data_IF_820035360657
#
_entry.id   IF_820035360657
#
_cell.length_a   1.000
_cell.length_b   1.000
_cell.length_c   1.000
_cell.angle_alpha   90.00
_cell.angle_beta   90.00
_cell.angle_gamma   90.00
#
_symmetry.space_group_name_H-M   'P 1'
#
loop_
_entity.id
_entity.type
_entity.pdbx_description
1 polymer ?
#
# COMPACT_ATOMS: atom_id res chain seq x y z
N UNK A 1 4.92 -35.98 -13.62
CA UNK A 1 5.81 -34.51 -13.29
C UNK A 1 6.72 -34.55 -12.25
N UNK A 2 7.05 -35.70 -11.33
CA UNK A 2 7.76 -35.32 -10.05
C UNK A 2 9.41 -34.68 -10.33
N UNK A 3 9.95 -35.06 -11.81
CA UNK A 3 10.91 -34.29 -12.27
C UNK A 3 10.96 -32.45 -12.51
N UNK A 4 9.69 -31.93 -12.69
CA UNK A 4 9.50 -30.95 -12.71
C UNK A 4 9.17 -29.59 -11.50
N UNK A 5 9.13 -30.61 -10.17
CA UNK A 5 9.31 -30.19 -8.86
C UNK A 5 10.55 -29.60 -8.79
N UNK A 6 10.26 -28.09 -8.38
CA UNK A 6 11.28 -27.14 -7.76
C UNK A 6 12.05 -26.59 -9.40
N UNK A 7 11.45 -26.71 -10.34
CA UNK A 7 12.18 -26.44 -11.62
C UNK A 7 11.51 -24.82 -11.83
N UNK A 8 10.18 -24.43 -11.56
CA UNK A 8 9.25 -23.11 -11.72
C UNK A 8 8.77 -23.27 -10.01
N UNK A 9 7.82 -21.73 -10.13
CA UNK A 9 7.26 -21.56 -9.16
C UNK A 9 5.91 -22.84 -9.11
N UNK A 10 5.64 -23.51 -7.72
CA UNK A 10 4.92 -24.09 -7.49
C UNK A 10 2.93 -23.65 -8.07
N UNK A 11 3.07 -22.52 -8.08
CA UNK A 11 1.67 -22.14 -9.25
C UNK A 11 1.77 -22.48 -10.32
N UNK A 12 2.78 -21.74 -10.85
CA UNK A 12 3.37 -22.11 -12.48
C UNK A 12 2.74 -23.44 -13.12
N UNK A 13 3.65 -24.37 -12.39
CA UNK A 13 3.38 -25.95 -12.46
C UNK A 13 2.39 -26.63 -12.14
N UNK A 14 1.69 -25.63 -11.32
CA UNK A 14 0.37 -26.29 -10.55
C UNK A 14 -1.02 -25.97 -12.07
N UNK A 15 -1.12 -24.66 -12.45
CA UNK A 15 -1.06 -24.29 -13.63
C UNK A 15 -1.05 -25.08 -14.73
N UNK A 16 -0.01 -25.54 -15.46
CA UNK A 16 -0.02 -26.86 -16.32
C UNK A 16 -0.16 -28.08 -15.95
N UNK A 17 -0.28 -28.51 -15.11
CA UNK A 17 -0.82 -29.48 -14.71
C UNK A 17 -2.35 -29.58 -14.26
N UNK A 18 -3.32 -28.59 -14.41
CA UNK A 18 -4.16 -28.65 -13.93
C UNK A 18 -4.72 -28.90 -12.40
N UNK A 19 -4.49 -28.38 -11.36
CA UNK A 19 -4.26 -28.69 -10.13
C UNK A 19 -3.75 -27.47 -9.36
N UNK A 20 -4.64 -27.83 -7.91
CA UNK A 20 -4.38 -26.76 -6.97
C UNK A 20 -3.14 -26.91 -6.42
N UNK A 21 -2.04 -25.62 -6.66
CA UNK A 21 -1.08 -25.05 -6.13
C UNK A 21 -0.54 -25.81 -4.78
N UNK A 22 -1.36 -26.05 -3.95
CA UNK A 22 -1.04 -26.70 -2.28
C UNK A 22 -0.27 -28.36 -2.34
N UNK A 23 -0.62 -28.49 -3.64
CA UNK A 23 -0.67 -30.49 -4.42
C UNK A 23 0.64 -30.69 -4.85
N UNK A 24 1.17 -29.66 -5.20
CA UNK A 24 2.34 -29.43 -5.88
C UNK A 24 3.26 -29.11 -4.78
N UNK A 25 3.03 -28.19 -3.77
CA UNK A 25 3.76 -27.78 -2.51
C UNK A 25 4.03 -28.95 -1.81
N UNK A 26 2.80 -29.52 -1.27
CA UNK A 26 2.99 -30.98 -0.86
C UNK A 26 3.79 -31.61 -0.96
N UNK A 27 3.69 -32.33 -2.40
CA UNK A 27 4.37 -33.48 -3.38
C UNK A 27 6.27 -32.77 -2.79
N UNK A 28 6.10 -31.61 -3.38
CA UNK A 28 7.78 -31.22 -3.71
C UNK A 28 8.34 -31.46 -2.05
N UNK A 29 7.40 -30.98 -0.75
CA UNK A 29 7.67 -30.75 0.09
C UNK A 29 8.51 -32.30 1.10
N UNK A 30 7.29 -33.11 0.27
CA UNK A 30 7.54 -34.60 0.73
C UNK A 30 8.84 -35.09 0.44
N UNK A 31 9.41 -34.51 -1.37
CA UNK A 31 10.33 -35.31 -1.60
C UNK A 31 11.88 -34.45 -0.99
N UNK A 32 11.21 -33.46 -0.17
CA UNK A 32 12.70 -33.09 0.03
C UNK A 32 12.71 -31.89 -0.62
N UNK A 33 12.71 -31.36 -1.90
CA UNK A 33 13.30 -30.46 -2.99
C UNK A 33 12.77 -29.11 -2.33
N UNK A 34 14.06 -28.06 -2.11
CA UNK A 34 13.64 -26.82 -2.59
C UNK A 34 12.89 -25.69 -3.20
N UNK A 35 11.94 -25.15 -2.62
CA UNK A 35 10.99 -24.42 -3.59
C UNK A 35 12.21 -23.46 -4.75
N UNK A 36 11.60 -23.36 -6.15
CA UNK A 36 12.07 -22.92 -7.30
C UNK A 36 12.77 -21.72 -6.71
N UNK A 37 12.22 -20.64 -6.14
CA UNK A 37 12.52 -19.73 -5.68
C UNK A 37 14.01 -19.22 -4.54
N UNK A 38 14.25 -20.78 -4.13
CA UNK A 38 15.65 -20.89 -3.27
C UNK A 38 16.86 -21.39 -4.24
N UNK A 39 16.37 -21.98 -5.64
CA UNK A 39 17.37 -22.29 -6.44
C UNK A 39 17.37 -20.79 -7.38
N UNK A 40 17.19 -19.76 -7.01
CA UNK A 40 17.42 -18.68 -8.00
C UNK A 40 17.62 -17.56 -7.52
N UNK A 41 18.11 -18.26 -5.64
CA UNK A 41 18.85 -17.19 -5.31
C UNK A 41 20.23 -17.06 -5.70
N UNK A 42 20.52 -15.74 -5.47
CA UNK A 42 22.22 -14.84 -6.16
C UNK A 42 23.02 -14.87 -5.19
N UNK A 43 24.22 -15.52 -5.09
CA UNK A 43 24.95 -15.15 -3.88
C UNK A 43 25.18 -13.98 -3.09
N UNK A 44 25.20 -12.28 -3.80
CA UNK A 44 25.48 -11.30 -3.90
C UNK A 44 23.67 -11.20 -2.79
N UNK A 45 22.87 -11.76 -2.99
CA UNK A 45 22.17 -11.59 -1.82
C UNK A 45 22.32 -11.58 -0.54
N UNK A 46 22.96 -12.57 -0.38
CA UNK A 46 23.26 -12.68 1.19
C UNK A 46 23.71 -11.45 1.68
N UNK A 47 24.64 -10.77 0.89
CA UNK A 47 25.62 -9.91 1.55
C UNK A 47 24.87 -8.85 1.91
N UNK A 48 23.27 -8.63 1.29
CA UNK A 48 22.48 -7.31 1.54
C UNK A 48 21.86 -8.37 3.29
N UNK A 49 21.50 -9.61 3.57
CA UNK A 49 20.78 -10.05 4.69
C UNK A 49 21.17 -9.34 6.08
N UNK A 50 20.72 -8.82 6.60
CA UNK A 50 20.92 -7.84 7.55
C UNK A 50 21.67 -6.68 8.01
N UNK A 51 21.71 -6.43 6.63
CA UNK A 51 22.13 -4.83 6.32
C UNK A 51 21.04 -4.10 5.66
N UNK A 52 20.08 -5.21 4.89
CA UNK A 52 18.84 -4.50 4.11
C UNK A 52 18.11 -5.13 4.77
N UNK A 53 16.69 -3.99 4.54
CA UNK A 53 15.74 -4.70 4.84
C UNK A 53 14.99 -5.66 4.06
N UNK A 54 14.54 -6.63 4.22
CA UNK A 54 13.90 -7.69 3.52
C UNK A 54 12.85 -7.51 2.99
N UNK A 55 12.37 -6.36 2.71
CA UNK A 55 11.26 -5.80 1.91
C UNK A 55 11.98 -4.99 0.76
N UNK A 56 13.25 -4.09 0.95
CA UNK A 56 13.96 -3.78 -0.28
C UNK A 56 14.87 -4.60 -0.96
N UNK A 57 15.33 -5.63 -0.54
CA UNK A 57 16.05 -6.99 -0.99
C UNK A 57 15.01 -7.42 -1.87
N UNK A 58 13.42 -7.93 -1.26
CA UNK A 58 12.22 -8.20 -2.24
C UNK A 58 11.98 -7.42 -3.70
N UNK A 59 12.36 -6.02 -3.27
CA UNK A 59 12.08 -5.11 -4.89
C UNK A 59 12.99 -5.60 -5.33
N UNK A 60 14.31 -5.54 -5.45
CA UNK A 60 15.41 -5.51 -5.84
C UNK A 60 15.63 -7.22 -7.04
N UNK A 61 15.24 -8.17 -5.66
CA UNK A 61 15.86 -9.30 -6.63
C UNK A 61 14.36 -9.78 -7.06
N UNK A 62 13.45 -9.11 -7.06
CA UNK A 62 11.93 -9.50 -7.43
C UNK A 62 11.54 -10.93 -6.79
N UNK A 63 12.27 -11.20 -5.89
CA UNK A 63 12.04 -12.20 -4.67
C UNK A 63 10.75 -11.94 -3.69
N UNK A 64 10.08 -12.76 -2.86
CA UNK A 64 9.05 -12.56 -2.05
C UNK A 64 9.83 -12.10 -1.06
N UNK A 65 8.69 -11.16 -0.34
CA UNK A 65 9.30 -10.77 0.99
C UNK A 65 9.45 -11.94 2.12
N UNK A 66 8.79 -12.59 1.95
CA UNK A 66 8.40 -14.40 2.66
C UNK A 66 9.52 -15.09 2.39
N UNK A 67 9.76 -15.35 1.45
CA UNK A 67 11.22 -15.84 0.55
C UNK A 67 12.58 -15.46 1.12
N UNK A 68 12.67 -13.76 1.24
CA UNK A 68 13.99 -13.55 1.65
C UNK A 68 13.99 -13.27 3.32
N UNK A 69 13.14 -13.72 3.98
CA UNK A 69 12.67 -13.77 5.26
C UNK A 69 13.42 -15.23 5.72
N UNK A 70 12.61 -16.36 5.37
CA UNK A 70 13.32 -17.62 5.07
C UNK A 70 14.56 -17.84 5.40
N UNK A 71 14.80 -17.28 4.04
CA UNK A 71 16.51 -17.26 3.94
C UNK A 71 17.40 -16.54 4.97
N UNK A 72 16.95 -15.60 5.54
CA UNK A 72 17.77 -14.84 6.14
C UNK A 72 17.96 -15.85 7.69
N UNK A 73 16.65 -16.19 8.10
CA UNK A 73 16.39 -17.16 9.27
C UNK A 73 17.07 -18.46 9.21
N UNK A 74 17.00 -18.65 7.90
CA UNK A 74 17.79 -20.01 7.51
C UNK A 74 19.30 -19.93 7.63
N UNK A 75 19.68 -18.56 7.79
CA UNK A 75 21.11 -18.43 7.68
C UNK A 75 21.31 -17.86 9.16
N UNK A 76 20.52 -17.97 10.39
CA UNK A 76 20.65 -17.25 11.08
C UNK A 76 21.10 -16.16 11.10
N UNK A 77 21.16 -15.25 10.16
CA UNK A 77 21.15 -13.64 10.45
C UNK A 77 20.19 -12.82 10.99
N UNK A 78 20.55 -12.31 12.15
CA UNK A 78 19.70 -11.43 12.32
C UNK A 78 19.12 -10.42 12.02
N UNK A 79 17.79 -9.75 11.46
CA UNK A 79 17.33 -8.58 11.02
C UNK A 79 18.37 -7.34 11.22
N UNK A 80 18.31 -6.86 9.94
CA UNK A 80 18.64 -5.30 10.27
C UNK A 80 17.70 -4.17 11.18
N UNK A 81 18.12 -4.55 12.24
CA UNK A 81 18.20 -4.15 13.47
C UNK A 81 16.36 -3.75 13.15
N UNK A 82 15.31 -4.14 13.96
CA UNK A 82 14.00 -3.70 14.12
C UNK A 82 13.44 -3.22 12.79
N UNK A 83 13.79 -4.17 11.68
CA UNK A 83 13.44 -4.40 10.05
C UNK A 83 11.66 -4.36 9.79
N UNK A 84 11.21 -3.77 10.10
CA UNK A 84 9.46 -3.26 9.69
C UNK A 84 10.06 -2.08 9.33
N UNK A 85 10.63 -1.18 10.14
CA UNK A 85 10.75 -0.02 9.80
C UNK A 85 11.74 0.93 9.88
N UNK A 86 13.28 0.34 9.77
CA UNK A 86 14.67 1.32 10.54
C UNK A 86 15.59 1.88 9.66
N UNK A 87 14.43 2.03 8.43
CA UNK A 87 15.34 2.81 7.22
C UNK A 87 15.79 4.37 7.77
N UNK A 88 16.90 4.77 7.97
CA UNK A 88 17.00 6.24 8.19
C UNK A 88 16.55 7.11 7.35
N UNK A 89 16.13 7.98 7.65
CA UNK A 89 15.02 9.04 7.02
C UNK A 89 15.98 9.74 5.63
N UNK A 90 16.01 9.53 4.47
CA UNK A 90 16.42 9.98 3.64
C UNK A 90 15.64 11.67 3.15
N UNK A 91 16.37 13.18 3.50
CA UNK A 91 15.59 14.64 3.20
C UNK A 91 15.23 14.29 2.00
N UNK A 92 15.64 13.51 1.07
CA UNK A 92 14.98 13.29 -0.29
C UNK A 92 13.82 13.12 -0.48
N UNK A 93 12.88 13.05 0.73
CA UNK A 93 11.61 12.00 0.76
C UNK A 93 10.69 13.30 1.27
N UNK A 94 11.40 14.35 1.84
CA UNK A 94 10.70 16.00 2.64
C UNK A 94 9.76 15.82 1.78
N UNK A 95 9.90 16.58 0.26
CA UNK A 95 8.81 16.91 -0.82
C UNK A 95 7.89 15.88 -1.26
N UNK A 96 8.07 14.93 -0.95
CA UNK A 96 7.08 13.90 -0.98
C UNK A 96 5.48 14.03 0.15
N UNK A 97 5.91 14.63 1.16
CA UNK A 97 5.14 14.82 2.59
C UNK A 97 3.96 15.63 2.04
N UNK A 98 2.54 15.18 2.29
CA UNK A 98 1.56 15.86 2.49
C UNK A 98 1.03 15.63 0.64
N UNK A 99 1.77 14.92 -0.09
CA UNK A 99 1.41 14.96 -1.39
C UNK A 99 0.31 13.43 -1.73
N UNK A 100 0.52 12.55 -0.84
CA UNK A 100 0.03 11.70 -0.66
C UNK A 100 -0.40 11.05 0.62
N UNK A 101 -0.75 9.77 1.03
CA UNK A 101 -1.43 9.40 2.20
C UNK A 101 -0.16 9.15 2.77
N UNK A 102 0.29 9.00 4.44
CA UNK A 102 1.22 8.61 5.17
C UNK A 102 1.22 7.29 4.73
N UNK A 103 0.48 6.17 4.89
CA UNK A 103 0.33 4.91 4.98
C UNK A 103 0.91 4.42 3.48
N UNK A 104 0.40 5.23 2.44
CA UNK A 104 1.03 5.00 0.70
C UNK A 104 2.26 5.51 0.73
N UNK A 105 3.13 6.61 1.27
CA UNK A 105 4.57 7.07 1.20
C UNK A 105 5.30 5.66 1.72
N UNK A 106 4.64 5.55 3.13
CA UNK A 106 5.43 4.78 3.62
C UNK A 106 5.21 3.16 3.61
N UNK A 107 4.62 2.57 2.55
CA UNK A 107 4.58 1.64 1.49
C UNK A 107 5.91 2.09 0.78
N UNK A 108 5.54 2.84 0.02
CA UNK A 108 6.78 3.29 -1.39
C UNK A 108 7.96 3.31 -0.79
N UNK A 109 8.22 4.21 0.16
CA UNK A 109 9.30 4.28 0.91
C UNK A 109 10.18 3.08 2.00
N UNK A 110 9.36 2.43 2.13
CA UNK A 110 9.72 1.30 2.78
C UNK A 110 9.97 1.48 4.58
N UNK A 111 9.38 2.81 4.65
CA UNK A 111 9.32 2.91 6.06
C UNK A 111 8.02 3.02 7.18
N UNK A 112 8.04 3.25 8.27
CA UNK A 112 6.64 3.38 9.08
C UNK A 112 6.17 4.25 8.68
N UNK A 113 4.71 3.79 8.98
CA UNK A 113 3.64 5.17 8.39
C UNK A 113 4.19 6.19 9.76
N UNK A 114 3.98 5.45 10.84
CA UNK A 114 5.01 6.68 12.16
C UNK A 114 5.44 7.55 11.77
N UNK A 115 6.94 6.97 10.93
CA UNK A 115 8.17 7.47 10.78
C UNK A 115 7.70 8.62 9.37
N UNK A 116 7.01 8.29 8.58
CA UNK A 116 6.15 9.50 7.90
C UNK A 116 5.27 10.63 8.44
N UNK A 117 3.97 10.23 9.30
CA UNK A 117 3.88 10.93 9.82
C UNK A 117 4.90 12.24 10.96
N UNK A 118 5.74 11.38 11.30
CA UNK A 118 6.69 12.01 12.71
C UNK A 118 7.60 13.24 11.85
N UNK A 119 7.66 12.16 10.80
CA UNK A 119 8.69 13.84 9.75
C UNK A 119 7.66 14.96 9.12
N UNK A 120 6.79 14.80 9.21
CA UNK A 120 5.37 15.64 8.70
C UNK A 120 5.37 16.44 9.81
N UNK A 121 5.17 15.71 10.77
CA UNK A 121 5.30 16.51 11.88
C UNK A 121 6.01 17.55 11.84
N UNK A 122 7.02 16.79 12.09
CA UNK A 122 7.94 18.03 12.39
C UNK A 122 8.82 19.20 11.62
N UNK A 123 8.05 18.64 10.27
CA UNK A 123 8.44 19.79 9.88
C UNK A 123 6.89 20.87 9.41
N UNK A 124 6.17 20.72 10.16
CA UNK A 124 5.24 21.44 9.91
C UNK A 124 3.56 21.56 8.35
N UNK A 125 4.13 19.88 8.31
CA UNK A 125 3.97 19.85 6.64
C UNK A 125 2.22 19.45 7.01
N UNK A 126 0.93 19.69 6.52
CA UNK A 126 -0.47 19.20 6.77
C UNK A 126 -0.40 17.65 5.69
N UNK A 127 -1.36 16.84 6.76
CA UNK A 127 -1.42 15.62 6.00
C UNK A 127 -2.58 16.06 4.94
N UNK A 128 -2.83 15.21 3.55
CA UNK A 128 -3.31 15.03 2.48
C UNK A 128 -4.69 15.86 3.23
N UNK A 129 -5.59 14.78 4.40
CA UNK A 129 -6.82 14.68 4.83
C UNK A 129 -6.62 16.13 5.51
N UNK A 130 -6.03 16.86 6.20
CA UNK A 130 -5.53 17.93 6.97
C UNK A 130 -5.73 19.18 6.43
N UNK A 131 -5.73 19.27 5.26
CA UNK A 131 -6.60 20.22 4.35
C UNK A 131 -7.60 20.65 4.51
N UNK A 132 -7.62 21.71 5.07
CA UNK A 132 -9.27 22.10 6.03
C UNK A 132 -9.73 22.86 4.51
N UNK A 133 -11.36 22.41 4.76
CA UNK A 133 -12.25 22.76 3.57
C UNK A 133 -12.45 24.59 3.93
N UNK A 134 -11.66 25.21 2.75
CA UNK A 134 -11.84 26.85 2.65
C UNK A 134 -13.07 26.99 2.46
N UNK A 135 -13.12 28.12 3.73
CA UNK A 135 -14.97 28.73 3.50
C UNK A 135 -15.21 29.23 2.06
N UNK A 136 -14.12 30.35 1.89
CA UNK A 136 -14.61 30.43 0.53
C UNK A 136 -15.44 29.69 -0.41
N UNK A 137 -15.28 28.52 -0.21
CA UNK A 137 -15.68 27.66 -1.62
C UNK A 137 -16.85 27.45 -0.80
N UNK A 138 -17.79 27.94 0.18
CA UNK A 138 -19.09 27.45 0.25
C UNK A 138 -20.24 27.42 -0.32
N UNK A 139 -19.97 27.98 -1.52
CA UNK A 139 -20.69 28.49 -2.42
C UNK A 139 -20.84 27.09 -3.64
N UNK A 140 -19.90 25.81 -3.46
CA UNK A 140 -19.51 24.97 -4.25
C UNK A 140 -20.06 24.19 -3.40
N UNK A 141 -20.94 23.93 -2.20
CA UNK A 141 -21.75 22.42 -1.36
C UNK A 141 -23.09 22.51 -1.90
N UNK A 142 -23.29 21.77 -2.49
CA UNK A 142 -24.40 20.91 -3.00
C UNK A 142 -24.67 20.94 -4.18
N UNK A 143 -23.85 21.84 -5.16
CA UNK A 143 -23.62 21.68 -6.73
C UNK A 143 -22.63 20.73 -7.40
N UNK A 144 -22.72 19.67 -6.84
CA UNK A 144 -21.73 18.57 -6.93
C UNK A 144 -21.99 17.34 -6.14
N UNK A 145 -21.42 16.74 -6.27
CA UNK A 145 -20.73 15.15 -5.26
C UNK A 145 -19.81 15.88 -4.33
N UNK A 146 -20.02 15.60 -3.16
CA UNK A 146 -19.10 15.62 -1.97
C UNK A 146 -17.72 15.34 -2.05
N UNK A 147 -17.53 13.68 -3.38
CA UNK A 147 -16.33 13.49 -3.90
C UNK A 147 -15.61 14.05 -4.71
N UNK A 148 -16.46 14.88 -5.93
CA UNK A 148 -15.89 15.74 -6.83
C UNK A 148 -15.43 16.91 -6.27
N UNK A 149 -16.04 17.46 -5.48
CA UNK A 149 -15.79 18.59 -4.75
C UNK A 149 -13.97 18.45 -4.00
N UNK A 150 -14.10 17.50 -3.03
CA UNK A 150 -13.34 17.35 -2.44
C UNK A 150 -12.01 16.69 -3.54
N UNK A 151 -12.05 16.14 -4.24
CA UNK A 151 -10.74 15.93 -5.66
C UNK A 151 -10.58 17.29 -6.03
N UNK A 152 -11.19 18.42 -6.57
CA UNK A 152 -10.78 19.46 -6.96
C UNK A 152 -10.41 20.25 -5.79
N UNK A 153 -10.82 19.91 -4.61
CA UNK A 153 -9.93 21.04 -3.60
C UNK A 153 -8.85 20.20 -2.79
N UNK A 154 -8.52 19.10 -3.15
CA UNK A 154 -7.55 18.40 -2.70
C UNK A 154 -7.78 18.17 -0.78
N UNK A 155 -9.08 17.97 -0.78
CA UNK A 155 -9.42 18.03 0.45
C UNK A 155 -10.16 16.45 0.74
N UNK A 156 -10.12 15.72 2.08
CA UNK A 156 -10.98 14.77 1.83
C UNK A 156 -12.50 15.06 2.21
N UNK A 157 -12.83 13.79 1.51
CA UNK A 157 -14.49 14.12 1.19
C UNK A 157 -15.60 14.15 2.17
N UNK A 158 -15.00 13.53 3.47
CA UNK A 158 -15.34 14.04 4.63
C UNK A 158 -15.41 15.00 5.16
N UNK A 159 -14.15 16.15 4.89
CA UNK A 159 -14.67 17.11 5.00
C UNK A 159 -15.53 18.08 4.66
N UNK A 160 -15.99 17.65 3.23
CA UNK A 160 -16.76 18.69 2.62
C UNK A 160 -18.00 18.58 2.84
N UNK A 161 -18.23 16.93 3.13
CA UNK A 161 -19.42 16.41 3.94
C UNK A 161 -20.27 16.98 5.01
N UNK A 162 -18.74 17.09 6.41
CA UNK A 162 -18.69 17.53 7.54
C UNK A 162 -19.36 19.37 7.41
N UNK A 163 -18.82 19.93 6.31
CA UNK A 163 -18.72 21.27 6.50
C UNK A 163 -20.49 21.62 5.38
N UNK A 164 -20.51 20.22 4.59
CA UNK A 164 -22.24 20.87 4.36
C UNK A 164 -23.12 20.53 5.38
N UNK A 165 -22.94 19.27 6.39
CA UNK A 165 -24.10 19.26 7.16
C UNK A 165 -24.03 20.22 8.31
N UNK A 166 -22.71 20.88 8.24
CA UNK A 166 -22.65 21.86 9.56
C UNK A 166 -23.49 22.95 8.78
N UNK A 167 -23.58 23.53 7.85
CA UNK A 167 -24.28 24.26 6.93
C UNK A 167 -25.61 24.24 6.98
N UNK A 168 -26.40 22.98 7.31
CA UNK A 168 -27.63 22.84 6.87
C UNK A 168 -27.98 22.11 5.19
N UNK A 169 -26.98 22.40 4.48
CA UNK A 169 -26.84 22.13 3.32
C UNK A 169 -27.10 21.02 2.80
N UNK A 170 -28.55 19.97 2.09
CA UNK A 170 -28.90 18.73 1.56
C UNK A 170 -27.66 18.47 0.60
N UNK A 171 -27.83 16.74 0.53
CA UNK A 171 -26.48 16.12 -0.67
C UNK A 171 -27.26 16.78 -2.02
N UNK A 172 -26.09 16.70 -2.68
CA UNK A 172 -26.51 16.94 -4.46
C UNK A 172 -27.27 15.96 -5.06
N UNK A 173 -27.07 14.50 -4.12
CA UNK A 173 -28.13 13.18 -5.00
C UNK A 173 -29.16 13.66 -4.50
N UNK A 174 -29.76 14.18 -2.96
CA UNK A 174 -30.57 14.27 -2.92
C UNK A 174 -31.70 15.46 -3.39
N UNK A 175 -30.78 16.60 -3.41
CA UNK A 175 -31.36 17.88 -4.28
C UNK A 175 -32.06 17.23 -5.77
N UNK A 176 -31.01 16.56 -6.47
CA UNK A 176 -31.26 15.34 -7.71
C UNK A 176 -32.43 14.82 -7.46
N UNK A 177 -32.94 14.39 -6.55
CA UNK A 177 -34.18 13.45 -5.99
C UNK A 177 -35.51 14.63 -5.64
N UNK A 178 -35.58 15.72 -4.84
CA UNK A 178 -36.53 16.48 -4.63
C UNK A 178 -37.06 17.18 -5.31
N UNK A 179 -35.77 17.52 -6.94
CA UNK A 179 -36.47 18.32 -8.28
C UNK A 179 -36.67 17.55 -9.38
N UNK A 180 -36.72 16.16 -9.29
CA UNK A 180 -37.62 15.64 -10.16
C UNK A 180 -39.05 15.52 -9.64
N UNK A 181 -39.36 15.45 -8.36
CA UNK A 181 -40.50 15.00 -8.20
C UNK A 181 -41.14 16.42 -8.16
N UNK A 182 -40.65 17.59 -8.14
CA UNK A 182 -41.93 18.25 -8.80
C UNK A 182 -42.02 18.65 -9.96
N UNK A 183 -40.86 18.00 -11.08
CA UNK A 183 -41.43 18.22 -12.30
C UNK A 183 -42.55 17.19 -12.99
N UNK A 184 -43.07 16.57 -12.16
CA UNK A 184 -43.83 15.06 -12.01
C UNK A 184 -45.31 15.55 -11.18
N UNK A 185 -45.13 16.51 -10.78
CA UNK A 185 -46.23 16.91 -10.65
C UNK A 185 -47.31 18.35 -11.10
N UNK A 186 -46.46 18.85 -12.26
CA UNK A 186 -47.16 20.11 -12.60
C UNK A 186 -47.55 19.53 -14.14
#
# INVERSE_FOLDING_TARGET
WNKLLGTKLDKDLAKELGCHYNTVYRRRSAVGIPAYMFRSWKPEWNKMLGHVPDRRIARISKISVTCVRYRRLLLKILPSSGARYNTPWNPDWDPLLGLSYDTHLAELLGVNPRTVMRRRKKLGVAGRHWRKFNPDHNYLLGTMSDHKLAQLMGVADECVGNRRRRLGIISWRTQRCTSTKQKSLA
#
